data_IF_063765001718
#
_entry.id   IF_063765001718
#
_cell.length_a   1.000
_cell.length_b   1.000
_cell.length_c   1.000
_cell.angle_alpha   90.00
_cell.angle_beta   90.00
_cell.angle_gamma   90.00
#
_symmetry.space_group_name_H-M   'P 1'
#
loop_
_entity.id
_entity.type
_entity.pdbx_description
1 polymer ?
#
# COMPACT_ATOMS: atom_id res chain seq x y z
N UNK A 1 9.44 25.88 -28.58
CA UNK A 1 9.24 25.67 -27.19
C UNK A 1 9.54 24.34 -27.06
N UNK A 2 10.70 23.92 -26.62
CA UNK A 2 10.29 22.44 -25.79
C UNK A 2 9.87 22.10 -25.03
N UNK A 3 9.12 20.82 -24.95
CA UNK A 3 7.86 20.86 -23.98
C UNK A 3 8.81 20.75 -22.68
N UNK A 4 7.96 21.29 -21.25
CA UNK A 4 8.70 20.97 -20.38
C UNK A 4 8.05 19.19 -19.90
N UNK A 5 8.84 18.36 -19.60
CA UNK A 5 8.82 17.05 -19.07
C UNK A 5 7.90 17.21 -18.18
N UNK A 6 6.83 16.31 -18.51
CA UNK A 6 5.54 15.83 -17.23
C UNK A 6 6.34 15.67 -16.32
N UNK A 7 5.84 16.00 -15.10
CA UNK A 7 6.12 15.58 -13.68
C UNK A 7 5.62 13.70 -13.65
N UNK A 8 6.59 13.37 -13.16
CA UNK A 8 6.30 11.67 -12.62
C UNK A 8 4.74 11.58 -12.16
N UNK A 9 3.88 10.84 -12.61
CA UNK A 9 2.91 10.29 -11.97
C UNK A 9 3.10 9.29 -10.45
N UNK A 10 2.67 10.36 -9.73
CA UNK A 10 3.40 9.48 -8.37
C UNK A 10 1.34 9.10 -7.62
N UNK A 11 1.88 7.49 -7.69
CA UNK A 11 0.68 6.53 -6.76
C UNK A 11 0.33 6.83 -5.11
N UNK A 12 0.00 7.00 -4.50
CA UNK A 12 -0.61 6.82 -2.94
C UNK A 12 -1.02 5.31 -2.94
N UNK A 13 -0.99 5.08 -1.37
CA UNK A 13 -1.31 4.36 -0.75
C UNK A 13 -0.84 4.20 0.45
N UNK A 14 -1.66 2.80 1.08
CA UNK A 14 -1.20 2.20 2.39
C UNK A 14 -0.53 1.25 2.97
N UNK A 15 0.22 1.20 4.04
CA UNK A 15 0.45 -0.03 4.44
C UNK A 15 0.26 -0.07 5.76
N UNK A 16 -1.63 -0.21 6.34
CA UNK A 16 -1.64 -0.70 7.47
C UNK A 16 -1.38 -2.05 8.20
N UNK A 17 -1.63 -1.61 9.35
CA UNK A 17 -1.10 -2.88 10.21
C UNK A 17 -1.71 -3.08 11.56
N UNK A 18 -1.35 -3.87 12.11
CA UNK A 18 -2.33 -3.96 13.26
C UNK A 18 -1.55 -5.54 14.25
N UNK A 19 -1.50 -5.22 15.21
CA UNK A 19 -0.72 -6.25 16.49
C UNK A 19 -2.11 -7.22 16.37
N UNK A 20 -0.96 -8.41 16.66
CA UNK A 20 -1.62 -9.90 16.92
C UNK A 20 -0.34 -9.84 17.96
N UNK A 21 -1.10 -10.54 18.93
CA UNK A 21 0.16 -10.53 20.15
C UNK A 21 1.18 -9.74 20.10
N UNK A 22 2.69 -10.30 20.05
CA UNK A 22 3.59 -9.55 19.92
C UNK A 22 4.27 -9.27 18.55
N UNK A 23 3.39 -9.97 17.75
CA UNK A 23 3.72 -9.63 16.26
C UNK A 23 2.90 -8.47 15.26
N UNK A 24 3.31 -8.79 14.34
CA UNK A 24 3.00 -7.34 13.50
C UNK A 24 1.72 -7.89 12.05
N UNK A 25 1.05 -7.87 11.46
CA UNK A 25 0.62 -7.91 10.45
C UNK A 25 0.22 -6.95 9.74
N UNK A 26 0.82 -6.93 8.18
CA UNK A 26 0.32 -5.88 7.66
C UNK A 26 -0.71 -6.15 6.57
N UNK A 27 -1.26 -5.35 6.01
CA UNK A 27 -2.50 -5.53 4.58
C UNK A 27 -1.85 -5.08 3.42
N UNK A 28 -2.15 -6.56 2.94
CA UNK A 28 -1.56 -6.63 1.33
C UNK A 28 -2.95 -7.04 0.60
N UNK A 29 -2.79 -6.69 -0.90
CA UNK A 29 -3.71 -7.33 -1.99
C UNK A 29 -2.46 -7.74 -2.81
N UNK A 30 -3.72 -8.55 -3.83
CA UNK A 30 -3.18 -9.37 -4.80
C UNK A 30 -3.82 -8.66 -6.08
N UNK A 31 -3.07 -8.19 -7.16
CA UNK A 31 -3.96 -8.21 -8.77
C UNK A 31 -4.77 -9.58 -9.43
N UNK A 32 -5.83 -9.08 -9.41
CA UNK A 32 -6.08 -10.02 -10.46
C UNK A 32 -5.93 -10.54 -11.25
N UNK A 33 -7.01 -11.56 -12.25
CA UNK A 33 -6.54 -12.55 -13.40
C UNK A 33 -5.55 -13.01 -13.85
N UNK A 34 -5.64 -13.74 -14.89
CA UNK A 34 -4.71 -14.95 -15.58
C UNK A 34 -3.09 -14.48 -15.49
N UNK A 35 -2.95 -13.16 -15.86
CA UNK A 35 -1.92 -12.51 -16.39
C UNK A 35 -0.99 -12.08 -15.00
N UNK A 36 -1.93 -12.05 -14.10
CA UNK A 36 -1.32 -11.40 -12.51
C UNK A 36 -1.44 -12.84 -11.64
N UNK A 37 -1.43 -13.81 -12.21
CA UNK A 37 -2.02 -15.04 -10.99
C UNK A 37 -0.33 -15.45 -10.13
N UNK A 38 0.87 -15.18 -10.92
CA UNK A 38 2.24 -15.39 -10.19
C UNK A 38 2.53 -13.89 -9.65
N UNK A 39 2.20 -12.80 -10.15
CA UNK A 39 2.36 -11.32 -9.85
C UNK A 39 2.54 -11.13 -8.28
N UNK A 40 3.76 -10.67 -7.25
CA UNK A 40 3.71 -10.51 -6.39
C UNK A 40 2.56 -9.63 -5.94
N UNK A 41 1.92 -9.54 -4.08
CA UNK A 41 1.48 -8.91 -3.33
C UNK A 41 1.98 -7.27 -3.18
N UNK A 42 1.08 -6.35 -3.10
CA UNK A 42 1.24 -4.91 -3.22
C UNK A 42 0.32 -4.48 -1.73
N UNK A 43 0.77 -3.48 -1.83
CA UNK A 43 -0.09 -2.75 -0.64
C UNK A 43 -1.14 -1.89 -1.41
N UNK A 44 -2.42 -1.77 -1.36
CA UNK A 44 -3.48 -0.73 -1.87
C UNK A 44 -2.78 0.65 -2.38
N UNK A 45 -3.19 0.59 -3.90
CA UNK A 45 -2.51 2.16 -4.02
C UNK A 45 -3.10 2.20 -4.96
N UNK A 46 -3.05 3.30 -5.73
CA UNK A 46 -3.61 4.55 -7.28
C UNK A 46 -2.97 5.68 -7.09
N UNK A 47 -3.32 6.20 -8.48
CA UNK A 47 -3.53 7.64 -8.71
C UNK A 47 -4.28 8.56 -7.83
N UNK A 48 -3.89 9.44 -7.65
CA UNK A 48 -4.80 10.59 -7.15
C UNK A 48 -5.60 11.13 -8.04
N UNK A 49 -7.14 11.59 -7.68
CA UNK A 49 -7.84 11.87 -8.83
C UNK A 49 -7.59 13.79 -8.54
N UNK A 50 -8.08 14.07 -9.72
CA UNK A 50 -7.76 15.69 -9.51
C UNK A 50 -8.34 16.69 -8.23
N UNK A 51 -7.29 17.53 -7.71
CA UNK A 51 -7.46 17.72 -6.46
C UNK A 51 -7.45 17.22 -5.04
N UNK A 52 -7.11 15.65 -5.70
CA UNK A 52 -6.83 14.79 -4.16
C UNK A 52 -5.63 15.16 -3.69
N UNK A 53 -5.22 15.33 -2.36
CA UNK A 53 -3.90 15.05 -1.84
C UNK A 53 -3.46 13.70 -1.80
N UNK A 54 -2.15 13.27 -1.74
CA UNK A 54 -1.80 11.73 -1.23
C UNK A 54 -2.28 11.25 -0.05
N UNK A 55 -2.68 11.80 0.55
CA UNK A 55 -3.30 11.02 1.93
C UNK A 55 -4.78 10.97 1.65
N UNK A 56 -5.59 12.04 0.94
CA UNK A 56 -6.99 11.70 0.84
C UNK A 56 -6.91 10.48 -0.69
N UNK A 57 -5.83 10.51 -1.80
CA UNK A 57 -6.15 9.48 -2.32
C UNK A 57 -5.74 7.89 -2.21
N UNK A 58 -4.86 7.33 -0.82
CA UNK A 58 -4.26 6.40 -0.29
C UNK A 58 -5.63 6.44 0.73
N UNK A 59 -5.92 7.00 1.34
CA UNK A 59 -7.46 6.37 2.09
C UNK A 59 -8.43 6.13 1.13
N UNK A 60 -8.89 5.93 -0.34
CA UNK A 60 -9.69 6.01 -0.96
C UNK A 60 -9.49 4.79 -1.65
N UNK A 61 -8.44 4.67 -2.26
CA UNK A 61 -7.33 3.19 -2.87
C UNK A 61 -7.84 2.41 -2.04
N UNK A 62 -7.61 2.54 -0.57
CA UNK A 62 -7.23 1.07 0.32
C UNK A 62 -9.48 0.94 0.63
N UNK A 63 -10.04 1.80 -0.05
CA UNK A 63 -11.11 1.31 0.66
C UNK A 63 -11.88 0.55 -0.80
N UNK A 64 -11.59 1.22 -2.20
CA UNK A 64 -11.66 0.76 -2.99
C UNK A 64 -10.96 -0.72 -3.60
N UNK A 65 -9.94 -0.81 -2.72
CA UNK A 65 -8.97 -1.96 -3.37
C UNK A 65 -9.68 -3.46 -2.04
N UNK A 66 -9.44 -2.49 -1.08
CA UNK A 66 -9.34 -3.86 0.10
C UNK A 66 -10.68 -3.84 0.77
N UNK A 67 -11.62 -2.76 0.75
CA UNK A 67 -12.63 -2.54 1.39
C UNK A 67 -12.86 -1.50 2.74
N UNK A 68 -11.69 -1.32 2.68
CA UNK A 68 -11.08 -0.78 4.75
C UNK A 68 -11.11 0.28 4.42
N UNK A 69 -11.72 1.44 5.62
CA UNK A 69 -12.06 2.39 5.50
C UNK A 69 -11.49 3.58 6.54
N UNK A 70 -10.49 3.84 6.17
CA UNK A 70 -9.13 4.77 7.01
C UNK A 70 -9.59 5.45 7.36
N UNK A 71 -10.05 5.64 8.88
CA UNK A 71 -10.68 6.67 9.51
C UNK A 71 -9.85 7.48 10.26
N UNK A 72 -8.33 6.92 10.85
CA UNK A 72 -7.71 6.98 11.69
C UNK A 72 -6.47 8.37 11.42
N UNK A 73 -5.39 8.95 12.20
CA UNK A 73 -4.76 8.98 11.62
C UNK A 73 -3.46 8.42 10.65
N UNK A 74 -2.71 9.47 9.92
CA UNK A 74 -1.28 8.32 8.73
C UNK A 74 -0.32 8.79 9.25
N UNK A 75 0.68 8.34 9.09
CA UNK A 75 1.83 8.70 9.20
C UNK A 75 2.57 8.60 7.63
N UNK A 76 3.90 9.08 7.28
CA UNK A 76 4.35 9.24 6.16
C UNK A 76 5.63 8.44 6.17
N UNK A 77 5.78 7.34 5.39
CA UNK A 77 6.60 6.33 5.32
C UNK A 77 7.39 6.58 3.76
N UNK A 78 6.91 7.46 3.35
CA UNK A 78 7.78 8.03 2.09
C UNK A 78 7.59 7.79 0.93
N UNK A 79 8.40 7.86 -0.29
CA UNK A 79 8.46 7.71 -1.61
C UNK A 79 9.33 6.43 -1.98
N UNK A 80 9.10 5.49 -2.76
CA UNK A 80 9.50 4.13 -3.46
C UNK A 80 9.85 4.76 -5.12
N UNK A 81 10.41 4.21 -5.67
CA UNK A 81 10.52 4.19 -6.93
C UNK A 81 10.80 2.51 -7.41
N UNK A 82 9.87 2.42 -8.09
CA UNK A 82 9.83 1.29 -9.19
C UNK A 82 11.67 0.96 -10.20
N UNK A 83 12.37 0.09 -9.90
CA UNK A 83 13.44 -0.22 -10.59
C UNK A 83 13.39 -0.09 -12.11
N UNK A 84 12.22 -0.88 -12.58
CA UNK A 84 11.88 -1.01 -14.20
C UNK A 84 11.22 0.08 -14.90
N UNK A 85 10.24 0.60 -13.86
CA UNK A 85 9.11 1.36 -14.85
C UNK A 85 9.23 3.27 -14.45
N UNK A 86 10.57 3.37 -13.24
CA UNK A 86 10.47 4.53 -12.61
C UNK A 86 9.03 5.40 -12.31
N UNK A 87 7.83 4.44 -12.05
CA UNK A 87 6.91 4.68 -11.75
C UNK A 87 7.31 5.02 -9.59
N UNK A 88 6.24 6.06 -9.44
CA UNK A 88 6.63 6.09 -7.93
C UNK A 88 5.49 6.35 -6.81
N UNK A 89 5.72 5.51 -5.45
CA UNK A 89 4.10 5.54 -4.93
C UNK A 89 4.94 6.32 -3.14
N UNK A 90 4.15 7.06 -2.96
CA UNK A 90 4.08 7.72 -1.44
C UNK A 90 2.93 6.94 -0.96
N UNK A 91 3.85 6.07 0.20
CA UNK A 91 3.12 5.86 0.93
C UNK A 91 2.95 6.18 2.51
N UNK A 92 1.48 5.79 2.66
CA UNK A 92 1.54 6.25 4.36
C UNK A 92 1.45 4.80 5.47
N UNK A 93 1.31 4.96 7.00
CA UNK A 93 1.36 3.99 7.34
C UNK A 93 0.31 4.31 8.46
N UNK A 94 -0.60 2.89 8.69
CA UNK A 94 -1.73 3.70 10.15
C UNK A 94 -1.95 2.61 10.13
N UNK A 95 -2.40 2.19 11.87
CA UNK A 95 -3.07 1.47 12.64
C UNK A 95 -4.55 0.60 11.76
N UNK A 96 -4.61 -0.18 11.41
CA UNK A 96 -5.51 -0.87 10.81
C UNK A 96 -7.13 -0.39 11.94
N UNK A 97 -7.99 0.15 11.23
CA UNK A 97 -9.50 0.26 12.34
C UNK A 97 -9.59 -0.90 12.92
N UNK A 98 -9.91 -1.26 14.20
CA UNK A 98 -10.35 -2.30 15.24
C UNK A 98 -11.72 -3.02 14.41
N UNK A 99 -11.40 -4.34 14.37
CA UNK A 99 -12.91 -5.07 13.86
C UNK A 99 -12.78 -5.14 12.20
N UNK A 100 -11.92 -4.48 11.47
CA UNK A 100 -11.48 -4.34 9.87
C UNK A 100 -11.84 -5.31 9.30
N UNK A 101 -12.64 -5.63 8.53
CA UNK A 101 -12.52 -6.94 7.71
C UNK A 101 -12.26 -6.74 5.91
N UNK A 102 -11.01 -6.70 5.75
CA UNK A 102 -10.76 -6.67 4.16
C UNK A 102 -10.99 -7.19 3.34
N UNK A 103 -11.60 -7.22 2.20
CA UNK A 103 -12.11 -7.93 0.98
C UNK A 103 -11.79 -7.19 -0.38
N UNK A 104 -12.08 -8.34 -0.95
CA UNK A 104 -11.55 -7.67 -2.61
C UNK A 104 -13.08 -6.78 -2.93
N UNK A 105 -12.59 -5.66 -2.88
CA UNK A 105 -13.96 -4.81 -3.08
C UNK A 105 -13.60 -4.25 -4.39
N UNK A 106 -12.68 -4.56 -5.44
CA UNK A 106 -12.60 -3.99 -6.45
C UNK A 106 -12.17 -5.38 -7.43
N UNK A 107 -13.07 -4.98 -8.50
CA UNK A 107 -12.58 -6.21 -9.76
C UNK A 107 -10.82 -6.35 -10.02
N UNK A 108 -10.23 -5.57 -9.46
CA UNK A 108 -8.88 -5.59 -9.76
C UNK A 108 -7.99 -6.15 -8.98
N UNK A 109 -8.84 -6.65 -7.77
CA UNK A 109 -7.72 -7.33 -7.27
C UNK A 109 -8.63 -8.65 -6.49
N UNK A 110 -8.29 -10.16 -6.58
CA UNK A 110 -8.44 -11.47 -6.13
C UNK A 110 -8.20 -11.49 -4.47
N UNK A 111 -7.38 -10.79 -4.17
CA UNK A 111 -7.25 -11.29 -2.59
C UNK A 111 -6.40 -9.92 -1.66
N UNK A 112 -6.81 -10.02 -0.41
CA UNK A 112 -6.83 -8.82 -0.02
C UNK A 112 -7.14 -9.44 1.45
N UNK A 113 -5.98 -9.57 2.16
CA UNK A 113 -5.37 -10.01 3.82
C UNK A 113 -4.59 -9.53 4.40
N UNK A 114 -4.55 -9.72 5.82
CA UNK A 114 -3.38 -9.31 6.78
C UNK A 114 -2.28 -10.62 6.64
N UNK A 115 -1.11 -10.29 6.32
CA UNK A 115 0.20 -10.98 6.61
C UNK A 115 0.99 -10.42 7.34
N UNK A 116 1.43 -11.78 8.13
CA UNK A 116 2.81 -11.46 9.29
C UNK A 116 3.76 -10.77 8.09
N UNK A 117 4.32 -9.65 9.15
CA UNK A 117 5.94 -9.10 8.51
C UNK A 117 6.45 -10.16 7.63
N UNK A 118 6.59 -11.13 8.35
CA UNK A 118 7.89 -11.90 8.21
C UNK A 118 7.34 -12.32 6.70
N UNK A 119 6.35 -13.02 6.07
CA UNK A 119 5.44 -13.73 5.31
C UNK A 119 5.22 -12.29 4.51
N UNK A 120 5.20 -11.39 4.28
CA UNK A 120 4.63 -10.28 3.41
C UNK A 120 6.00 -9.81 3.20
N UNK A 121 7.46 -9.81 3.66
CA UNK A 121 8.45 -9.52 3.07
C UNK A 121 8.43 -10.01 1.84
N UNK A 122 8.34 -11.68 1.80
CA UNK A 122 9.15 -12.72 0.92
C UNK A 122 7.63 -12.45 -0.08
N UNK A 123 6.52 -12.28 0.00
CA UNK A 123 5.28 -11.77 -0.81
C UNK A 123 5.28 -10.52 -2.03
N UNK A 124 5.50 -9.68 -1.20
CA UNK A 124 5.13 -8.47 -1.44
C UNK A 124 6.25 -8.10 -3.17
N UNK A 125 5.61 -6.87 -3.88
CA UNK A 125 6.22 -6.68 -4.77
C UNK A 125 7.70 -6.14 -4.33
N UNK A 126 9.20 -6.49 -5.09
CA UNK A 126 10.23 -6.56 -4.37
C UNK A 126 10.70 -5.42 -4.18
N UNK A 127 10.22 -4.03 -4.85
CA UNK A 127 11.06 -2.57 -4.72
C UNK A 127 9.88 -1.93 -3.22
N UNK A 128 9.05 -2.93 -3.34
CA UNK A 128 7.96 -2.59 -2.06
C UNK A 128 8.30 -2.61 -0.65
N UNK A 129 9.52 -3.83 -0.60
CA UNK A 129 10.16 -4.48 0.51
C UNK A 129 10.69 -3.28 1.76
N UNK A 130 11.04 -2.16 1.12
CA UNK A 130 11.53 -0.89 1.47
C UNK A 130 10.61 -0.46 2.65
N UNK A 131 9.14 -0.61 2.23
CA UNK A 131 8.30 0.21 3.01
C UNK A 131 8.00 -0.59 4.33
N UNK A 132 7.81 -2.01 4.04
CA UNK A 132 8.06 -3.04 5.18
C UNK A 132 9.14 -2.46 6.01
N UNK A 133 10.46 -2.48 5.54
CA UNK A 133 11.64 -2.24 6.12
C UNK A 133 11.53 -0.94 7.30
N UNK A 134 10.81 0.39 6.71
CA UNK A 134 10.75 1.55 6.62
C UNK A 134 9.71 1.75 7.88
N UNK A 135 8.54 0.44 8.06
CA UNK A 135 7.81 0.65 9.04
C UNK A 135 8.59 0.04 10.50
N UNK A 136 9.10 -1.06 10.10
CA UNK A 136 9.73 -2.31 11.10
C UNK A 136 10.86 -1.44 11.62
N UNK A 137 11.22 -0.39 11.31
CA UNK A 137 11.86 0.66 11.47
C UNK A 137 11.44 1.47 12.77
N UNK A 138 10.50 2.20 12.09
CA UNK A 138 9.73 3.14 12.78
C UNK A 138 9.47 2.36 14.58
N UNK A 139 8.72 0.79 14.42
CA UNK A 139 8.41 0.41 15.98
C UNK A 139 9.94 0.35 16.56
N UNK A 140 11.22 0.22 16.00
CA UNK A 140 11.81 -0.08 17.02
C UNK A 140 13.09 0.75 17.44
N UNK A 141 12.35 2.19 16.64
CA UNK A 141 13.25 3.24 17.52
C UNK A 141 11.98 4.19 18.65
N UNK A 142 10.95 3.17 18.61
CA UNK A 142 10.57 4.17 19.72
C UNK A 142 10.86 3.19 21.07
#
# INVERSE_FOLDING_TARGET
MPDKPKPAKVSAGTLLYRHVGEAIEVLLVHPSGNYNRNKPWSIPKGLPDGGETPEMAARRETQEEAGVNVTGPLFELGTIRYQKSGKLIHCFAALAPIDCAPRCASWEVDRAEFVAITRAIEIIHPDQRELIERLTTHFHLS
#
